data_IF_298107659669
#
_entry.id   IF_298107659669
#
_cell.length_a   1.000
_cell.length_b   1.000
_cell.length_c   1.000
_cell.angle_alpha   90.00
_cell.angle_beta   90.00
_cell.angle_gamma   90.00
#
_symmetry.space_group_name_H-M   'P 1'
#
loop_
_entity.id
_entity.type
_entity.pdbx_description
1 polymer ?
#
# COMPACT_ATOMS: atom_id res chain seq x y z
N UNK A 1 3.76 -3.54 10.86
CA UNK A 1 5.17 -3.22 11.12
C UNK A 1 5.49 -3.43 12.17
N UNK A 2 6.47 -3.41 12.85
CA UNK A 2 7.10 -3.56 14.28
C UNK A 2 6.32 -2.80 15.15
N UNK A 3 5.41 -3.37 16.34
CA UNK A 3 4.60 -2.56 17.32
C UNK A 3 6.15 -1.61 18.23
N UNK A 4 5.95 -0.26 17.83
CA UNK A 4 6.75 0.48 19.24
C UNK A 4 5.77 1.36 19.68
N UNK A 5 6.42 2.37 21.09
CA UNK A 5 5.60 2.79 21.61
C UNK A 5 5.38 4.44 20.69
N UNK A 6 5.84 4.89 19.92
CA UNK A 6 5.85 5.46 19.10
C UNK A 6 4.92 5.24 18.11
N UNK A 7 3.84 6.10 17.96
CA UNK A 7 2.47 5.72 17.04
C UNK A 7 2.79 5.77 15.63
N UNK A 8 2.43 4.57 14.74
CA UNK A 8 3.02 4.27 13.32
C UNK A 8 4.37 4.59 13.21
N UNK A 9 5.68 4.53 14.20
CA UNK A 9 6.83 4.45 13.63
C UNK A 9 7.65 3.21 13.99
N UNK A 10 6.97 2.78 13.59
CA UNK A 10 7.52 1.03 13.74
C UNK A 10 8.61 0.38 12.43
N UNK A 11 9.50 -0.48 12.67
CA UNK A 11 10.01 -0.85 11.39
C UNK A 11 9.03 -1.82 10.53
N UNK A 12 9.34 -1.45 9.60
CA UNK A 12 8.37 -2.20 8.07
C UNK A 12 8.51 -3.60 8.06
N UNK A 13 7.75 -4.19 8.84
CA UNK A 13 7.60 -5.83 8.58
C UNK A 13 7.94 -6.74 6.98
N UNK A 14 6.76 -6.03 5.89
CA UNK A 14 6.50 -6.67 5.16
C UNK A 14 5.43 -5.23 4.15
N UNK A 15 5.57 -5.03 3.01
CA UNK A 15 5.22 -4.17 2.28
C UNK A 15 4.60 -5.05 0.70
N UNK A 16 3.36 -4.21 0.20
CA UNK A 16 3.24 -4.17 -1.12
C UNK A 16 2.84 -2.80 -1.84
N UNK A 17 3.64 -2.68 -2.73
CA UNK A 17 3.45 -1.39 -3.57
C UNK A 17 2.27 -1.75 -4.63
N UNK A 18 1.81 -0.60 -5.12
CA UNK A 18 0.84 -0.56 -6.64
C UNK A 18 1.73 1.20 -7.39
N UNK A 19 1.50 0.81 -8.63
CA UNK A 19 1.53 2.20 -9.27
C UNK A 19 0.63 2.85 -9.10
N UNK A 20 1.00 4.38 -9.37
CA UNK A 20 -0.47 4.97 -9.02
C UNK A 20 -0.08 6.16 -10.93
N UNK A 21 0.36 5.33 -11.41
CA UNK A 21 0.49 5.82 -13.13
C UNK A 21 -0.21 4.44 -13.85
N UNK A 22 -0.95 4.44 -15.30
CA UNK A 22 -1.66 3.69 -15.80
C UNK A 22 -2.55 3.56 -16.03
N UNK A 23 -3.29 3.17 -17.32
CA UNK A 23 -4.67 3.12 -17.01
C UNK A 23 -5.75 3.23 -16.52
N UNK A 24 -5.95 2.72 -15.21
CA UNK A 24 -6.45 3.12 -14.21
C UNK A 24 -6.32 4.05 -13.64
N UNK A 25 -5.71 4.87 -13.32
CA UNK A 25 -5.40 6.58 -12.53
C UNK A 25 -5.72 7.75 -13.74
N UNK A 26 -4.39 7.28 -14.70
CA UNK A 26 -4.45 8.34 -15.63
C UNK A 26 -5.41 9.15 -16.16
N UNK A 27 -6.93 8.78 -16.36
CA UNK A 27 -7.65 9.55 -16.40
C UNK A 27 -8.26 10.61 -15.47
N UNK A 28 -7.86 9.90 -13.91
CA UNK A 28 -8.37 10.35 -12.81
C UNK A 28 -7.30 11.60 -12.56
N UNK A 29 -5.72 11.56 -12.99
CA UNK A 29 -5.19 12.49 -12.82
C UNK A 29 -5.48 13.27 -13.97
N UNK A 30 -5.88 13.20 -14.53
CA UNK A 30 -6.24 14.59 -15.65
C UNK A 30 -7.23 15.07 -15.03
N UNK A 31 -7.99 14.66 -14.54
CA UNK A 31 -9.11 15.11 -13.97
C UNK A 31 -8.60 15.96 -12.71
N UNK A 32 -8.04 15.21 -12.06
CA UNK A 32 -7.40 16.27 -10.49
C UNK A 32 -6.49 17.61 -11.53
N UNK A 33 -5.90 17.39 -12.16
CA UNK A 33 -5.25 18.72 -12.69
C UNK A 33 -6.02 19.57 -13.51
N UNK A 34 -7.15 19.33 -13.99
CA UNK A 34 -8.10 20.10 -14.50
C UNK A 34 -8.97 21.13 -13.59
N UNK A 35 -8.75 19.80 -12.52
CA UNK A 35 -9.45 21.17 -10.68
C UNK A 35 -8.27 21.93 -10.41
N UNK A 36 -7.20 21.50 -10.73
CA UNK A 36 -6.30 22.58 -10.01
C UNK A 36 -5.95 23.94 -10.50
N UNK A 37 -6.27 23.97 -11.93
CA UNK A 37 -6.33 24.69 -12.79
C UNK A 37 -7.10 25.92 -12.43
N UNK A 38 -8.07 25.71 -11.64
CA UNK A 38 -9.09 26.21 -11.54
C UNK A 38 -9.45 26.73 -9.82
N UNK A 39 -8.55 26.04 -9.22
CA UNK A 39 -9.04 25.98 -7.56
C UNK A 39 -7.73 25.36 -6.85
N UNK A 40 -7.24 25.69 -5.47
CA UNK A 40 -6.63 25.39 -4.83
C UNK A 40 -6.82 24.13 -4.14
N UNK A 41 -5.35 22.92 -3.67
CA UNK A 41 -6.07 21.85 -3.32
C UNK A 41 -6.87 21.67 -2.19
N UNK A 42 -6.87 22.54 -0.85
CA UNK A 42 -7.24 23.08 0.03
C UNK A 42 -8.83 23.14 0.00
N UNK A 43 -9.21 23.45 -1.82
CA UNK A 43 -10.71 23.86 -1.69
C UNK A 43 -11.75 22.61 -2.26
N UNK A 44 -10.59 21.78 -3.31
CA UNK A 44 -11.11 20.59 -3.64
C UNK A 44 -11.12 19.83 -2.78
N UNK A 45 -10.26 19.84 -1.15
CA UNK A 45 -10.59 18.75 -0.18
C UNK A 45 -11.53 19.29 0.52
N UNK A 46 -11.83 20.72 0.65
CA UNK A 46 -13.52 20.79 1.43
C UNK A 46 -14.84 20.47 0.81
N UNK A 47 -14.30 20.49 -0.53
CA UNK A 47 -15.71 20.33 -1.09
C UNK A 47 -15.84 19.07 -1.61
N UNK A 48 -14.98 18.18 -2.07
CA UNK A 48 -14.90 16.65 -2.08
C UNK A 48 -14.27 15.76 -1.20
N UNK A 49 -13.58 16.10 -1.06
CA UNK A 49 -12.79 15.20 0.36
C UNK A 49 -12.87 14.17 -0.04
N UNK A 50 -13.16 12.78 0.82
CA UNK A 50 -12.79 11.51 0.46
C UNK A 50 -13.43 11.10 -0.91
N UNK A 51 -14.97 11.33 -1.57
CA UNK A 51 -15.27 11.11 -2.52
C UNK A 51 -14.63 11.73 -4.02
N UNK A 52 -13.49 12.70 -3.63
CA UNK A 52 -13.21 13.32 -4.89
C UNK A 52 -12.34 11.57 -5.90
N UNK A 53 -12.69 11.85 -6.92
CA UNK A 53 -12.68 10.43 -7.93
C UNK A 53 -11.21 9.49 -7.81
N UNK A 54 -9.89 11.08 -7.44
CA UNK A 54 -8.78 10.22 -7.50
C UNK A 54 -8.07 9.08 -6.29
N UNK A 55 -8.76 10.46 -5.57
CA UNK A 55 -8.22 9.51 -4.02
C UNK A 55 -9.34 8.63 -3.57
N UNK A 56 -10.32 8.66 -3.71
CA UNK A 56 -11.70 7.13 -3.66
C UNK A 56 -10.79 6.05 -4.52
N UNK A 57 -9.96 6.24 -5.67
CA UNK A 57 -9.95 5.11 -6.57
C UNK A 57 -8.53 4.38 -6.00
N UNK A 58 -7.17 5.59 -5.23
CA UNK A 58 -6.15 4.95 -4.59
C UNK A 58 -6.53 4.25 -3.42
N UNK A 59 -7.34 4.73 -2.54
CA UNK A 59 -8.02 3.97 -1.84
C UNK A 59 -8.34 2.44 -2.16
N UNK A 60 -9.34 2.64 -2.80
CA UNK A 60 -10.28 0.93 -3.27
C UNK A 60 -8.79 0.35 -3.86
N UNK A 61 -7.78 0.66 -4.64
CA UNK A 61 -6.57 -0.40 -4.76
C UNK A 61 -6.05 -0.36 -3.61
N UNK A 62 -5.85 0.40 -2.68
CA UNK A 62 -5.33 0.06 -1.64
C UNK A 62 -5.86 -1.16 -0.54
N UNK A 63 -7.30 -1.11 -0.20
CA UNK A 63 -7.56 -1.93 0.47
C UNK A 63 -7.67 -2.76 -0.21
N UNK A 64 -7.83 -3.49 -1.28
CA UNK A 64 -7.48 -4.72 -2.33
C UNK A 64 -6.14 -5.66 -1.92
N UNK A 65 -5.52 -5.00 -1.39
CA UNK A 65 -3.86 -4.93 -1.20
C UNK A 65 -3.66 -5.28 0.43
N UNK A 66 -4.88 -4.84 1.13
CA UNK A 66 -4.64 -4.69 3.21
C UNK A 66 -5.14 -6.19 3.53
N UNK A 67 -5.62 -7.08 3.18
CA UNK A 67 -6.47 -8.13 3.80
C UNK A 67 -5.32 -9.12 3.35
N UNK A 68 -5.23 -9.61 1.83
CA UNK A 68 -3.96 -9.97 1.31
C UNK A 68 -2.68 -9.80 2.27
N UNK A 69 -2.09 -8.45 2.13
CA UNK A 69 -0.83 -8.72 2.93
C UNK A 69 -0.75 -9.01 4.25
N UNK A 70 -1.92 -8.55 4.94
CA UNK A 70 -1.46 -9.04 6.76
C UNK A 70 -1.57 -10.67 6.74
N UNK A 71 -2.30 -11.67 5.88
CA UNK A 71 -2.24 -12.97 5.43
C UNK A 71 -0.50 -13.44 4.67
N UNK A 72 -0.09 -13.25 3.99
CA UNK A 72 0.80 -13.22 3.68
C UNK A 72 2.05 -13.22 4.06
N UNK A 73 1.85 -11.90 5.22
CA UNK A 73 3.07 -11.60 6.22
C UNK A 73 3.30 -12.51 7.38
N UNK A 74 2.04 -13.07 7.85
CA UNK A 74 1.43 -14.58 8.44
C UNK A 74 2.64 -15.14 8.21
N UNK A 75 2.17 -15.46 6.99
CA UNK A 75 2.37 -17.00 6.16
C UNK A 75 4.12 -16.51 6.06
N UNK A 76 4.62 -15.31 5.52
CA UNK A 76 6.20 -15.09 5.76
C UNK A 76 6.95 -15.54 6.98
N UNK A 77 6.26 -15.39 7.96
CA UNK A 77 7.00 -15.30 9.27
C UNK A 77 6.72 -16.95 9.58
N UNK A 78 5.79 -17.63 9.37
CA UNK A 78 5.03 -18.58 9.60
C UNK A 78 6.58 -19.81 8.91
N UNK A 79 6.68 -19.52 7.55
CA UNK A 79 7.69 -20.25 6.47
C UNK A 79 8.79 -19.85 6.78
N UNK A 80 9.15 -18.98 7.88
CA UNK A 80 10.80 -18.60 8.34
C UNK A 80 11.60 -17.77 7.16
N UNK A 81 10.90 -17.38 5.85
CA UNK A 81 11.22 -16.04 5.07
C UNK A 81 11.82 -15.18 5.05
N UNK A 82 10.63 -14.50 7.27
CA UNK A 82 11.18 -13.22 7.80
C UNK A 82 11.79 -13.99 9.19
N UNK A 83 12.63 -13.52 9.66
CA UNK A 83 13.22 -13.52 11.12
C UNK A 83 13.04 -11.94 11.41
N UNK A 84 12.45 -12.14 12.62
CA UNK A 84 12.20 -10.92 14.08
C UNK A 84 13.41 -11.48 14.80
N UNK A 85 14.50 -10.23 14.84
CA UNK A 85 15.34 -10.60 15.90
C UNK A 85 15.95 -9.22 16.42
N UNK A 86 15.75 -8.83 17.52
CA UNK A 86 16.29 -7.72 18.26
C UNK A 86 15.74 -6.46 17.74
N UNK A 87 14.20 -6.12 16.66
CA UNK A 87 13.77 -5.30 16.18
C UNK A 87 13.98 -5.25 14.70
N UNK A 88 15.42 -6.04 14.48
CA UNK A 88 15.73 -5.91 12.73
C UNK A 88 15.07 -7.30 12.34
N UNK A 89 14.44 -7.12 10.45
CA UNK A 89 13.93 -8.21 10.10
C UNK A 89 15.09 -8.89 9.29
N UNK A 90 14.88 -9.89 9.25
CA UNK A 90 16.14 -10.74 8.52
C UNK A 90 15.44 -11.62 7.76
N UNK A 91 15.77 -11.58 6.54
CA UNK A 91 15.67 -12.64 5.22
C UNK A 91 16.53 -13.37 4.52
N UNK A 92 16.80 -14.53 4.43
CA UNK A 92 17.96 -15.22 4.03
C UNK A 92 19.02 -15.04 4.37
N UNK A 93 19.04 -14.57 5.73
CA UNK A 93 20.47 -14.17 6.49
C UNK A 93 21.27 -12.89 6.44
N UNK A 94 20.03 -11.99 5.60
CA UNK A 94 20.63 -10.58 5.81
C UNK A 94 19.36 -9.72 6.58
N UNK A 95 20.01 -8.58 7.16
CA UNK A 95 19.05 -7.26 7.46
C UNK A 95 18.23 -6.68 6.13
N UNK A 96 16.79 -6.23 6.12
CA UNK A 96 15.90 -5.60 5.31
C UNK A 96 14.85 -4.11 5.95
N UNK A 97 14.99 -3.98 5.24
CA UNK A 97 13.97 -2.39 5.46
C UNK A 97 12.64 -3.07 5.99
N UNK A 98 12.36 -4.03 4.99
CA UNK A 98 11.13 -4.31 4.50
C UNK A 98 10.88 -5.26 3.44
N UNK A 99 10.23 -6.37 3.90
CA UNK A 99 10.04 -7.75 2.99
C UNK A 99 8.78 -7.26 2.00
N UNK A 100 9.04 -7.14 0.39
CA UNK A 100 7.92 -7.19 -0.68
C UNK A 100 7.17 -8.33 -0.61
N UNK A 101 5.64 -8.07 -0.68
CA UNK A 101 4.54 -9.33 -1.49
C UNK A 101 4.14 -8.86 -2.46
N UNK A 102 5.37 -8.29 -3.28
CA UNK A 102 4.15 -7.76 -4.72
C UNK A 102 3.51 -8.38 -5.32
N UNK A 103 4.77 -9.84 -5.61
CA UNK A 103 4.29 -11.10 -6.76
C UNK A 103 3.23 -11.55 -6.15
N UNK A 104 3.36 -11.98 -4.76
CA UNK A 104 2.27 -12.98 -4.04
C UNK A 104 0.81 -12.05 -4.08
N UNK A 105 0.88 -10.65 -3.21
CA UNK A 105 -0.74 -10.22 -3.62
C UNK A 105 -1.10 -9.92 -5.07
N UNK A 106 -0.33 -9.54 -5.84
CA UNK A 106 -0.71 -9.12 -7.26
C UNK A 106 -0.78 -10.54 -7.68
N UNK A 107 -0.85 -11.48 -7.39
CA UNK A 107 -1.20 -13.00 -8.21
C UNK A 107 -2.54 -13.32 -7.46
N UNK A 108 -2.99 -13.25 -6.56
CA UNK A 108 -3.98 -13.36 -5.57
C UNK A 108 -5.21 -12.49 -6.01
N UNK A 109 -5.07 -11.24 -6.23
CA UNK A 109 -5.84 -9.98 -6.77
C UNK A 109 -6.25 -10.61 -7.94
N UNK A 110 -5.55 -11.19 -8.68
CA UNK A 110 -5.87 -11.44 -10.08
C UNK A 110 -6.71 -12.53 -10.10
N UNK A 111 -6.27 -13.71 -9.20
CA UNK A 111 -7.86 -14.64 -9.20
C UNK A 111 -8.84 -14.87 -8.75
N UNK A 112 -8.66 -14.01 -7.41
CA UNK A 112 -10.06 -12.76 -7.33
C UNK A 112 -10.93 -12.65 -8.18
N UNK A 113 -10.49 -12.11 -9.43
CA UNK A 113 -10.99 -11.47 -10.24
C UNK A 113 -11.72 -12.27 -11.64
N UNK A 114 -11.35 -13.50 -11.71
CA UNK A 114 -11.79 -14.29 -12.54
C UNK A 114 -13.05 -15.34 -12.24
#
# INVERSE_FOLDING_TARGET
HLVTPQLDAGPILTYCSFSLKGDKFDHLWKKMEEKLKRKILEKIKEEEGEEEPLFKKIREEGVKRELPLIVYTLRAISEEKIKLKEGEIISEGHEIDGYCLNEEIEKEIKNETD
#
